data_IF_180091097230
#
_entry.id   IF_180091097230
#
_cell.length_a   1.000
_cell.length_b   1.000
_cell.length_c   1.000
_cell.angle_alpha   90.00
_cell.angle_beta   90.00
_cell.angle_gamma   90.00
#
_symmetry.space_group_name_H-M   'P 1'
#
loop_
_entity.id
_entity.type
_entity.pdbx_description
1 polymer ?
#
# COMPACT_ATOMS: atom_id res chain seq x y z
N UNK A 1 5.16 -37.20 25.00
CA UNK A 1 4.18 -38.34 25.06
C UNK A 1 3.08 -37.25 26.36
N UNK A 2 2.03 -36.48 25.46
CA UNK A 2 1.16 -35.59 26.05
C UNK A 2 -0.14 -35.26 25.15
N UNK A 3 -0.96 -35.44 24.83
CA UNK A 3 -1.57 -35.23 23.37
C UNK A 3 -3.05 -35.04 23.89
N UNK A 4 -3.57 -35.89 25.36
CA UNK A 4 -4.70 -35.35 25.91
C UNK A 4 -5.08 -35.41 27.39
N UNK A 5 -5.01 -34.02 27.78
CA UNK A 5 -4.94 -34.37 28.54
C UNK A 5 -6.11 -34.26 29.73
N UNK A 6 -7.44 -33.96 28.75
CA UNK A 6 -8.84 -33.92 29.24
C UNK A 6 -9.01 -35.99 29.41
N UNK A 7 -8.22 -36.86 28.66
CA UNK A 7 -8.99 -37.85 29.40
C UNK A 7 -7.71 -38.50 30.34
N UNK A 8 -6.72 -37.78 30.46
CA UNK A 8 -6.07 -38.33 31.64
C UNK A 8 -6.75 -37.79 33.07
N UNK A 9 -7.48 -36.46 33.45
CA UNK A 9 -8.02 -35.98 34.38
C UNK A 9 -10.12 -37.09 34.10
N UNK A 10 -10.22 -37.29 32.87
CA UNK A 10 -11.38 -38.26 33.52
C UNK A 10 -10.59 -39.78 34.02
N UNK A 11 -9.76 -40.06 33.37
CA UNK A 11 -9.16 -41.56 34.35
C UNK A 11 -9.23 -41.20 35.75
N UNK A 12 -8.24 -40.49 35.92
CA UNK A 12 -7.96 -40.24 37.32
C UNK A 12 -9.17 -39.50 38.32
N UNK A 13 -10.07 -39.16 37.56
CA UNK A 13 -11.30 -38.71 38.32
C UNK A 13 -12.23 -40.20 38.62
N UNK A 14 -12.25 -41.20 37.66
CA UNK A 14 -13.27 -42.26 37.40
C UNK A 14 -12.55 -43.16 38.86
N UNK A 15 -11.15 -43.38 38.74
CA UNK A 15 -10.35 -44.19 39.74
C UNK A 15 -10.37 -43.91 41.13
N UNK A 16 -10.65 -42.36 41.07
CA UNK A 16 -11.24 -42.20 42.65
C UNK A 16 -12.27 -42.08 42.85
N UNK A 17 -12.91 -41.90 42.47
CA UNK A 17 -14.70 -42.24 42.69
C UNK A 17 -14.76 -44.22 42.90
N UNK A 18 -14.42 -44.72 41.91
CA UNK A 18 -14.10 -46.31 42.59
C UNK A 18 -13.48 -46.69 43.69
N UNK A 19 -12.09 -45.60 44.04
CA UNK A 19 -11.60 -46.12 45.20
C UNK A 19 -12.38 -45.45 46.32
N UNK A 20 -13.05 -44.31 46.20
CA UNK A 20 -13.69 -43.83 47.62
C UNK A 20 -15.01 -44.96 48.05
N UNK A 21 -15.48 -45.12 46.70
CA UNK A 21 -16.88 -45.90 46.81
C UNK A 21 -16.78 -47.19 47.83
N UNK A 22 -15.92 -47.79 47.27
CA UNK A 22 -15.13 -48.79 47.86
C UNK A 22 -14.26 -48.94 49.39
N UNK A 23 -13.84 -47.66 49.76
CA UNK A 23 -13.40 -47.07 51.12
C UNK A 23 -14.85 -47.34 52.04
N UNK A 24 -15.67 -46.35 51.53
CA UNK A 24 -17.73 -46.14 52.18
C UNK A 24 -17.95 -47.63 52.52
N UNK A 25 -17.83 -48.30 51.03
CA UNK A 25 -18.36 -49.82 51.63
C UNK A 25 -17.65 -50.23 52.77
N UNK A 26 -16.32 -50.74 52.59
CA UNK A 26 -15.36 -50.90 53.53
C UNK A 26 -15.74 -50.46 54.89
N UNK A 27 -16.37 -49.25 55.14
CA UNK A 27 -16.60 -48.57 56.40
C UNK A 27 -17.83 -49.05 56.76
N UNK A 28 -19.00 -49.85 56.02
CA UNK A 28 -20.66 -50.21 56.23
C UNK A 28 -21.18 -49.07 55.85
N UNK A 29 -21.04 -48.25 55.17
CA UNK A 29 -21.51 -46.94 54.48
C UNK A 29 -22.40 -47.73 52.70
N UNK A 30 -23.36 -47.94 52.86
CA UNK A 30 -23.88 -48.79 51.82
C UNK A 30 -24.23 -47.59 51.22
N UNK A 31 -23.67 -47.22 50.04
CA UNK A 31 -23.96 -46.09 49.10
C UNK A 31 -25.20 -46.53 47.50
N UNK A 32 -26.10 -46.55 47.79
CA UNK A 32 -26.85 -47.17 46.87
C UNK A 32 -26.35 -46.53 45.24
N UNK A 33 -26.44 -48.12 44.28
CA UNK A 33 -25.19 -47.97 43.16
C UNK A 33 -25.78 -47.02 42.23
N UNK A 34 -27.12 -46.70 42.57
CA UNK A 34 -27.93 -45.55 41.56
C UNK A 34 -26.94 -44.01 41.41
N UNK A 35 -26.58 -43.75 42.67
CA UNK A 35 -25.70 -42.22 42.78
C UNK A 35 -24.53 -42.45 42.18
N UNK A 36 -23.53 -43.73 41.89
CA UNK A 36 -22.35 -43.54 41.48
C UNK A 36 -22.99 -43.65 39.68
N UNK A 37 -23.78 -43.80 38.96
CA UNK A 37 -24.12 -44.09 37.79
C UNK A 37 -25.07 -42.34 37.44
N UNK A 38 -25.23 -41.98 38.14
CA UNK A 38 -25.78 -40.77 38.08
C UNK A 38 -24.53 -39.62 38.17
N UNK A 39 -23.82 -39.57 38.76
CA UNK A 39 -22.14 -39.24 38.96
C UNK A 39 -21.52 -39.42 37.43
N UNK A 40 -21.58 -40.67 36.69
CA UNK A 40 -20.59 -40.65 35.40
C UNK A 40 -21.18 -40.23 34.68
N UNK A 41 -22.79 -40.52 34.56
CA UNK A 41 -23.35 -39.73 33.58
C UNK A 41 -23.55 -38.30 33.40
N UNK A 42 -23.49 -37.72 34.37
CA UNK A 42 -23.31 -36.54 35.03
C UNK A 42 -21.99 -35.75 34.33
N UNK A 43 -21.00 -36.09 34.44
CA UNK A 43 -19.45 -36.17 33.92
C UNK A 43 -19.23 -36.59 32.52
N UNK A 44 -20.06 -37.46 32.21
CA UNK A 44 -20.10 -37.75 30.82
C UNK A 44 -20.86 -36.25 29.81
N UNK A 45 -21.67 -36.03 30.43
CA UNK A 45 -22.31 -34.89 30.00
C UNK A 45 -21.63 -33.66 30.23
N UNK A 46 -20.85 -33.62 30.75
CA UNK A 46 -20.15 -31.62 31.08
C UNK A 46 -19.45 -32.14 29.93
N UNK A 47 -18.53 -33.13 29.98
CA UNK A 47 -17.37 -32.81 29.04
C UNK A 47 -17.93 -33.12 27.43
N UNK A 48 -18.94 -33.67 27.20
CA UNK A 48 -20.04 -33.62 26.01
C UNK A 48 -20.35 -32.04 25.44
N UNK A 49 -21.02 -31.47 26.75
CA UNK A 49 -20.93 -29.92 26.76
C UNK A 49 -20.15 -29.21 26.44
N UNK A 50 -18.70 -29.62 27.16
CA UNK A 50 -17.39 -28.61 26.95
C UNK A 50 -16.85 -29.17 25.60
N UNK A 51 -17.03 -30.35 25.06
CA UNK A 51 -16.41 -30.17 24.27
C UNK A 51 -17.16 -29.89 22.86
N UNK A 52 -18.35 -29.46 22.64
CA UNK A 52 -19.16 -28.99 21.91
C UNK A 52 -19.09 -27.27 22.42
N UNK A 53 -18.71 -26.92 23.11
CA UNK A 53 -18.42 -25.59 23.32
C UNK A 53 -17.19 -25.16 22.98
N UNK A 54 -15.97 -26.01 22.97
CA UNK A 54 -14.64 -25.87 22.02
C UNK A 54 -15.16 -25.75 20.98
N UNK A 55 -15.37 -27.09 20.49
CA UNK A 55 -16.61 -27.12 19.05
C UNK A 55 -16.89 -25.57 18.08
N UNK A 56 -17.88 -25.19 19.01
CA UNK A 56 -18.30 -23.97 18.53
C UNK A 56 -17.55 -22.59 18.79
N UNK A 57 -16.73 -22.35 19.52
CA UNK A 57 -15.40 -21.77 19.68
C UNK A 57 -14.66 -21.56 18.88
N UNK A 58 -14.22 -22.71 18.48
CA UNK A 58 -13.33 -22.89 17.10
C UNK A 58 -14.00 -22.04 15.53
N UNK A 59 -15.62 -22.95 15.56
CA UNK A 59 -16.08 -22.43 14.78
C UNK A 59 -16.34 -20.84 14.38
N UNK A 60 -16.53 -19.96 15.66
CA UNK A 60 -16.55 -18.70 16.18
C UNK A 60 -15.20 -17.58 15.66
N UNK A 61 -14.04 -18.51 16.04
CA UNK A 61 -12.59 -17.84 16.05
C UNK A 61 -12.28 -17.78 14.39
N UNK A 62 -12.34 -18.95 13.75
CA UNK A 62 -12.27 -19.08 12.33
C UNK A 62 -13.71 -18.44 11.55
N UNK A 63 -14.56 -17.37 11.97
CA UNK A 63 -15.46 -17.08 11.73
C UNK A 63 -14.84 -15.41 11.34
N UNK A 64 -14.01 -14.72 11.96
CA UNK A 64 -13.19 -13.84 12.20
C UNK A 64 -11.89 -13.43 11.28
N UNK A 65 -11.97 -13.86 10.34
CA UNK A 65 -10.57 -14.12 9.27
C UNK A 65 -11.31 -13.34 8.36
N UNK A 66 -11.84 -12.19 8.28
CA UNK A 66 -11.61 -10.71 7.44
C UNK A 66 -12.13 -11.05 6.35
N UNK A 67 -13.66 -11.25 5.49
CA UNK A 67 -13.75 -11.01 4.27
C UNK A 67 -12.69 -10.40 3.32
N UNK A 68 -12.25 -9.44 3.99
CA UNK A 68 -11.32 -8.81 3.20
C UNK A 68 -9.82 -9.71 2.89
N UNK A 69 -9.61 -10.70 3.87
CA UNK A 69 -8.39 -11.26 3.96
C UNK A 69 -8.89 -12.72 2.67
N UNK A 70 -9.52 -13.05 2.89
CA UNK A 70 -10.72 -14.00 1.93
C UNK A 70 -10.70 -13.43 0.34
N UNK A 71 -11.01 -12.40 0.36
CA UNK A 71 -11.26 -11.36 -1.03
C UNK A 71 -9.36 -11.22 -1.03
N UNK A 72 -8.60 -10.94 -0.57
CA UNK A 72 -7.12 -10.54 -1.59
C UNK A 72 -6.67 -11.62 -1.21
N UNK A 73 -6.81 -12.95 -0.57
CA UNK A 73 -6.26 -13.81 -1.30
C UNK A 73 -7.13 -14.94 -2.30
N UNK A 74 -7.89 -14.58 -2.62
CA UNK A 74 -8.66 -14.66 -4.01
C UNK A 74 -8.08 -13.63 -4.67
N UNK A 75 -7.85 -12.69 -4.73
CA UNK A 75 -7.75 -11.83 -6.00
C UNK A 75 -6.22 -12.41 -6.38
N UNK A 76 -5.59 -11.98 -4.97
CA UNK A 76 -3.77 -12.68 -5.33
C UNK A 76 -3.63 -14.17 -5.79
N UNK A 77 -4.48 -15.40 -5.43
CA UNK A 77 -4.82 -16.62 -6.27
C UNK A 77 -5.02 -16.09 -7.57
N UNK A 78 -5.89 -15.32 -8.01
CA UNK A 78 -5.79 -14.99 -9.62
C UNK A 78 -5.08 -14.18 -10.28
N UNK A 79 -4.22 -13.63 -9.29
CA UNK A 79 -3.14 -12.91 -9.69
C UNK A 79 -2.09 -13.71 -9.89
N UNK A 80 -1.60 -14.28 -8.93
CA UNK A 80 -0.96 -15.32 -9.48
C UNK A 80 -0.66 -16.29 -10.10
N UNK A 81 -1.86 -17.11 -10.67
CA UNK A 81 -1.95 -18.08 -11.37
C UNK A 81 -1.28 -19.58 -10.44
N UNK A 82 -1.34 -19.25 -9.46
CA UNK A 82 -0.57 -20.60 -8.58
C UNK A 82 -1.70 -21.60 -8.04
N UNK A 83 -2.31 -22.33 -8.78
CA UNK A 83 -2.92 -23.43 -8.08
C UNK A 83 -2.17 -24.14 -7.19
N UNK A 84 -2.27 -24.12 -6.13
CA UNK A 84 -2.04 -25.22 -4.88
C UNK A 84 -3.14 -26.10 -5.26
N UNK A 85 -2.03 -27.19 -5.99
CA UNK A 85 -3.19 -28.54 -5.34
C UNK A 85 -3.69 -28.80 -4.88
N UNK A 86 -5.17 -28.46 -5.10
CA UNK A 86 -6.22 -28.73 -3.97
C UNK A 86 -6.40 -30.42 -5.01
N UNK A 87 -6.09 -31.50 -4.14
CA UNK A 87 -7.17 -32.80 -4.83
C UNK A 87 -8.25 -33.01 -5.31
N UNK A 88 -8.40 -32.13 -6.62
CA UNK A 88 -9.79 -32.31 -7.47
C UNK A 88 -9.82 -33.40 -8.34
N UNK A 89 -10.77 -33.66 -8.78
CA UNK A 89 -10.86 -35.10 -10.10
C UNK A 89 -10.34 -34.50 -11.29
N UNK A 90 -9.85 -35.88 -11.46
CA UNK A 90 -9.50 -35.45 -12.91
C UNK A 90 -10.38 -35.07 -14.05
N UNK A 91 -11.62 -35.41 -13.96
CA UNK A 91 -12.67 -34.64 -14.71
C UNK A 91 -12.98 -33.28 -14.68
N UNK A 92 -12.73 -32.53 -13.57
CA UNK A 92 -12.49 -31.09 -13.36
C UNK A 92 -11.65 -30.16 -13.83
N UNK A 93 -10.53 -31.01 -13.90
CA UNK A 93 -9.12 -31.03 -14.52
C UNK A 93 -8.95 -30.76 -15.68
N UNK A 94 -9.92 -31.56 -16.56
CA UNK A 94 -9.75 -31.21 -17.73
C UNK A 94 -10.23 -30.39 -18.22
N UNK A 95 -11.94 -29.87 -17.45
CA UNK A 95 -12.39 -29.04 -18.23
C UNK A 95 -11.99 -27.65 -17.74
N UNK A 96 -10.69 -27.43 -16.90
CA UNK A 96 -10.03 -26.82 -16.26
C UNK A 96 -9.23 -26.46 -17.45
N UNK A 97 -8.76 -27.10 -18.12
CA UNK A 97 -7.80 -27.04 -18.87
C UNK A 97 -7.80 -26.58 -20.21
N UNK A 98 -9.06 -26.26 -21.33
CA UNK A 98 -10.38 -25.54 -22.14
C UNK A 98 -10.41 -24.60 -21.99
N UNK A 99 -9.82 -23.66 -20.79
CA UNK A 99 -10.43 -22.11 -20.19
C UNK A 99 -8.43 -21.78 -20.20
N UNK A 100 -7.77 -21.26 -21.52
CA UNK A 100 -7.15 -20.30 -21.85
C UNK A 100 -6.10 -20.00 -20.49
N UNK A 101 -4.64 -20.24 -20.35
CA UNK A 101 -3.48 -20.29 -20.37
C UNK A 101 -3.12 -18.77 -20.41
N UNK A 102 -3.92 -17.70 -20.77
CA UNK A 102 -3.87 -16.32 -20.86
C UNK A 102 -3.84 -15.55 -19.46
N UNK A 103 -2.29 -15.40 -18.96
CA UNK A 103 -2.78 -14.57 -17.86
C UNK A 103 -3.21 -13.67 -18.35
N UNK A 104 -3.85 -13.60 -17.30
CA UNK A 104 -4.97 -12.28 -17.60
C UNK A 104 -4.50 -11.00 -17.59
N UNK A 105 -3.56 -10.88 -16.96
CA UNK A 105 -2.64 -9.71 -16.50
C UNK A 105 -1.38 -9.93 -16.58
N UNK A 106 -0.75 -9.00 -17.24
CA UNK A 106 0.94 -8.67 -17.61
C UNK A 106 1.41 -9.04 -15.89
N UNK A 107 3.01 -9.57 -15.88
CA UNK A 107 3.48 -8.85 -14.61
C UNK A 107 4.23 -7.57 -14.00
N UNK A 108 3.44 -6.79 -15.27
CA UNK A 108 3.78 -5.02 -14.52
C UNK A 108 2.47 -4.65 -13.92
N UNK A 109 1.31 -5.19 -14.73
CA UNK A 109 0.13 -4.60 -14.08
C UNK A 109 -0.29 -5.23 -12.44
N UNK A 110 0.67 -6.25 -12.69
CA UNK A 110 -0.06 -7.30 -11.25
C UNK A 110 0.59 -6.36 -10.31
N UNK A 111 2.15 -6.00 -10.22
CA UNK A 111 3.05 -5.15 -9.45
C UNK A 111 2.06 -3.62 -9.42
N UNK A 112 1.19 -3.30 -10.27
CA UNK A 112 1.06 -2.37 -10.06
C UNK A 112 -0.39 -2.05 -9.36
N UNK A 113 -1.29 -3.01 -9.08
CA UNK A 113 -1.98 -3.70 -8.30
C UNK A 113 -1.83 -4.27 -7.17
N UNK A 114 -0.64 -4.13 -6.44
CA UNK A 114 -0.17 -5.15 -5.52
C UNK A 114 0.26 -3.41 -4.91
N UNK A 115 0.68 -2.61 -5.51
CA UNK A 115 1.58 -0.78 -4.89
C UNK A 115 0.30 -0.59 -5.05
N UNK A 116 -0.96 -0.35 -5.39
CA UNK A 116 -2.41 0.12 -4.86
C UNK A 116 -3.21 -0.56 -3.86
N UNK A 117 -2.91 -1.78 -3.37
CA UNK A 117 -3.58 -2.41 -2.25
C UNK A 117 -3.10 -1.98 -1.38
N UNK A 118 -1.02 -1.69 -1.13
CA UNK A 118 -0.76 -1.61 -0.24
C UNK A 118 -0.53 0.15 -0.12
N UNK A 119 -0.78 0.64 -1.01
CA UNK A 119 -1.14 2.13 -1.24
C UNK A 119 -1.46 2.83 0.51
N UNK A 120 -2.61 2.30 0.69
CA UNK A 120 -3.59 2.58 2.28
C UNK A 120 -1.87 2.61 3.49
N UNK A 121 -1.11 1.64 3.58
CA UNK A 121 -0.13 1.92 4.66
C UNK A 121 0.74 2.92 4.39
N UNK A 122 1.07 3.17 3.65
CA UNK A 122 2.10 4.44 3.36
C UNK A 122 1.67 5.63 3.46
N UNK A 123 2.70 6.44 4.35
CA UNK A 123 2.05 8.03 4.45
C UNK A 123 3.39 8.98 3.62
N UNK A 124 2.56 10.17 3.61
CA UNK A 124 3.37 11.62 2.71
C UNK A 124 4.69 10.92 2.92
N UNK A 125 5.23 11.10 4.48
CA UNK A 125 6.70 11.22 4.56
C UNK A 125 7.51 9.74 3.63
N UNK A 126 6.69 8.82 3.65
CA UNK A 126 7.59 8.00 2.55
C UNK A 126 7.97 7.72 1.38
N UNK A 127 7.75 9.36 0.66
CA UNK A 127 7.65 8.98 -0.67
C UNK A 127 8.39 10.76 -0.90
N UNK A 128 8.29 11.74 0.28
CA UNK A 128 8.40 13.10 -0.13
C UNK A 128 10.04 13.41 -0.21
N UNK A 129 9.67 14.47 -1.14
CA UNK A 129 11.86 14.72 -0.82
C UNK A 129 12.22 15.36 0.27
N UNK A 130 13.08 15.36 0.67
CA UNK A 130 13.23 15.93 2.09
C UNK A 130 13.70 17.27 2.02
N UNK A 131 13.37 17.91 3.03
CA UNK A 131 14.21 19.30 2.83
C UNK A 131 15.57 19.32 2.34
N UNK A 132 16.51 18.68 2.83
CA UNK A 132 17.47 19.19 2.60
C UNK A 132 18.04 18.51 1.09
N UNK A 133 17.55 18.09 0.10
CA UNK A 133 17.52 17.52 -1.22
C UNK A 133 16.64 18.57 -1.99
N UNK A 134 15.51 19.45 -1.36
CA UNK A 134 15.05 20.47 -2.18
C UNK A 134 15.98 21.39 -2.85
N UNK A 135 16.00 21.53 -3.98
CA UNK A 135 16.21 22.64 -4.69
C UNK A 135 15.43 24.27 -4.53
N UNK A 136 15.82 25.15 -3.96
CA UNK A 136 15.35 26.41 -3.27
C UNK A 136 15.96 27.75 -4.14
N UNK A 137 15.48 28.68 -3.58
CA UNK A 137 15.75 29.90 -4.12
C UNK A 137 15.74 30.97 -2.84
N UNK A 138 16.39 31.72 -2.76
CA UNK A 138 16.43 32.75 -1.61
C UNK A 138 15.43 33.86 -2.51
N UNK A 139 14.52 34.26 -1.26
CA UNK A 139 14.02 35.85 -2.01
C UNK A 139 14.80 36.61 -1.97
N UNK A 140 15.97 37.06 -1.38
CA UNK A 140 17.32 38.19 -1.94
C UNK A 140 18.13 37.65 -3.17
N UNK A 141 17.97 36.92 -3.28
CA UNK A 141 18.95 36.27 -4.35
C UNK A 141 19.06 37.50 -5.95
N UNK A 142 19.88 37.87 -6.37
CA UNK A 142 20.13 38.59 -7.17
C UNK A 142 19.19 38.24 -8.61
N UNK A 143 18.69 39.09 -9.22
CA UNK A 143 18.39 38.68 -10.52
C UNK A 143 19.04 38.11 -11.28
N UNK A 144 20.44 38.22 -11.48
CA UNK A 144 20.84 37.45 -12.52
C UNK A 144 21.72 35.67 -11.84
N UNK A 145 21.16 35.50 -10.58
CA UNK A 145 21.16 34.29 -10.24
C UNK A 145 19.50 33.35 -10.76
N UNK A 146 18.95 34.56 -10.16
CA UNK A 146 17.12 33.80 -10.51
C UNK A 146 17.07 33.90 -12.67
N UNK A 147 17.36 34.50 -12.82
CA UNK A 147 17.67 34.05 -14.73
C UNK A 147 18.86 33.16 -15.10
N UNK A 148 20.27 32.61 -14.18
CA UNK A 148 20.86 31.25 -14.45
C UNK A 148 19.95 30.46 -14.08
N UNK A 149 19.14 30.19 -12.82
CA UNK A 149 18.32 28.97 -12.41
C UNK A 149 17.15 28.70 -14.07
N UNK A 150 16.25 29.84 -13.90
CA UNK A 150 15.74 29.41 -14.59
C UNK A 150 15.95 28.60 -16.25
N UNK A 151 17.18 28.90 -16.89
CA UNK A 151 18.07 28.37 -17.55
C UNK A 151 18.27 27.36 -17.81
N UNK A 152 18.72 26.84 -16.35
CA UNK A 152 19.02 25.14 -16.01
C UNK A 152 18.11 24.67 -15.44
N UNK A 153 17.12 24.89 -14.64
CA UNK A 153 16.03 24.37 -13.71
C UNK A 153 14.86 23.75 -14.67
N UNK A 154 14.90 22.42 -14.46
CA UNK A 154 13.67 21.66 -15.19
C UNK A 154 12.27 21.52 -14.45
N UNK A 155 12.31 22.15 -13.62
CA UNK A 155 10.80 22.18 -12.40
C UNK A 155 10.10 23.28 -13.03
N UNK A 156 8.61 23.12 -12.52
CA UNK A 156 7.74 23.54 -12.83
C UNK A 156 7.59 24.84 -11.71
N UNK A 157 8.27 24.53 -10.60
CA UNK A 157 7.72 25.40 -9.29
C UNK A 157 9.48 25.31 -8.50
N UNK A 158 9.52 26.51 -8.28
CA UNK A 158 10.81 26.66 -7.47
C UNK A 158 10.12 26.82 -6.27
N UNK A 159 10.90 26.22 -4.78
CA UNK A 159 10.55 26.56 -3.43
C UNK A 159 11.53 28.09 -3.09
N UNK A 160 10.64 28.62 -2.33
CA UNK A 160 11.64 29.80 -2.52
C UNK A 160 11.89 29.78 -0.62
N UNK A 161 13.07 30.27 -0.37
CA UNK A 161 13.72 30.24 1.30
C UNK A 161 13.10 31.73 1.40
N UNK A 162 13.28 31.90 2.80
CA UNK A 162 13.05 33.24 3.39
C UNK A 162 14.87 33.63 4.14
N UNK A 163 14.81 35.11 4.41
CA UNK A 163 15.83 35.95 4.53
C UNK A 163 16.94 34.95 5.83
N UNK A 164 16.05 34.48 6.84
CA UNK A 164 16.63 33.74 7.96
C UNK A 164 17.85 32.90 7.87
N UNK A 165 18.45 32.74 8.71
CA UNK A 165 19.70 31.44 8.45
C UNK A 165 19.37 30.47 8.67
N UNK A 166 18.23 30.25 9.48
CA UNK A 166 17.43 28.41 9.43
C UNK A 166 16.52 28.30 8.16
N UNK A 167 16.74 29.04 7.26
CA UNK A 167 16.39 28.80 5.57
C UNK A 167 14.87 28.50 5.45
N UNK A 168 13.89 28.87 6.47
CA UNK A 168 12.39 29.02 6.47
C UNK A 168 11.86 28.45 4.76
N UNK A 169 11.15 28.05 4.73
CA UNK A 169 10.57 27.54 3.34
C UNK A 169 9.27 28.65 3.19
N UNK A 170 9.19 29.72 2.79
CA UNK A 170 8.36 30.84 2.55
C UNK A 170 6.70 30.20 1.65
N UNK A 171 7.24 29.24 0.53
CA UNK A 171 6.22 28.58 -0.19
C UNK A 171 7.12 28.51 -1.63
N UNK A 172 6.01 28.68 -3.28
CA UNK A 172 6.21 28.12 -3.72
C UNK A 172 6.23 29.46 -4.82
N UNK A 173 6.95 29.27 -6.15
CA UNK A 173 6.76 30.34 -7.20
C UNK A 173 6.70 29.76 -8.60
N UNK A 174 5.56 29.49 -9.51
CA UNK A 174 5.66 28.86 -10.75
C UNK A 174 6.45 29.37 -11.61
N UNK A 175 7.35 28.53 -12.20
CA UNK A 175 8.46 29.58 -12.96
C UNK A 175 7.89 30.07 -14.12
N UNK A 176 6.58 29.36 -14.99
CA UNK A 176 6.00 30.17 -15.84
C UNK A 176 5.69 31.81 -15.70
N UNK A 177 5.46 32.31 -14.65
CA UNK A 177 5.17 33.65 -13.89
C UNK A 177 6.15 34.34 -13.72
N UNK A 178 7.61 33.35 -13.59
CA UNK A 178 8.84 34.47 -13.75
C UNK A 178 9.15 34.25 -15.24
N UNK A 179 9.23 33.55 -15.72
CA UNK A 179 9.36 33.41 -17.49
C UNK A 179 8.48 34.43 -18.52
N UNK A 180 6.96 35.18 -17.75
CA UNK A 180 6.40 36.15 -18.20
C UNK A 180 6.98 37.26 -17.74
N UNK A 181 7.53 37.73 -16.79
CA UNK A 181 7.79 38.74 -16.39
C UNK A 181 9.29 38.86 -17.03
N UNK A 182 10.25 37.81 -17.76
CA UNK A 182 11.97 37.82 -18.03
C UNK A 182 11.11 38.18 -19.82
N UNK A 183 10.17 37.85 -19.92
CA UNK A 183 9.60 38.03 -21.69
C UNK A 183 9.09 39.48 -22.01
N UNK A 184 8.78 39.72 -20.63
CA UNK A 184 8.00 41.41 -21.35
C UNK A 184 8.98 42.47 -20.40
N UNK A 185 10.43 41.98 -20.00
CA UNK A 185 11.64 42.72 -19.94
C UNK A 185 11.23 43.92 -18.62
N UNK A 186 10.12 42.75 -17.90
CA UNK A 186 9.92 43.24 -15.97
C UNK A 186 10.83 42.66 -15.45
N UNK A 187 11.25 43.68 -13.65
CA UNK A 187 11.90 43.12 -12.93
C UNK A 187 11.32 41.74 -12.36
N UNK A 188 12.22 40.54 -12.22
CA UNK A 188 11.58 39.52 -11.52
C UNK A 188 11.51 39.74 -9.61
N UNK A 189 10.52 39.22 -9.84
CA UNK A 189 9.37 39.47 -8.45
C UNK A 189 9.33 38.63 -8.05
N UNK A 190 10.10 37.41 -6.92
CA UNK A 190 9.82 36.51 -6.43
C UNK A 190 8.62 36.87 -5.59
N UNK A 191 8.81 37.83 -5.03
CA UNK A 191 8.13 38.41 -3.44
C UNK A 191 6.40 38.35 -3.47
N UNK A 192 6.31 38.71 -5.35
CA UNK A 192 4.90 39.02 -5.76
C UNK A 192 4.61 37.98 -6.31
N UNK A 193 4.76 36.98 -6.44
CA UNK A 193 4.76 35.60 -7.27
C UNK A 193 4.56 34.48 -6.32
N UNK A 194 5.21 34.65 -4.79
CA UNK A 194 4.93 33.64 -3.81
C UNK A 194 3.57 33.00 -3.66
N UNK A 195 3.25 31.51 -3.79
CA UNK A 195 1.80 31.00 -3.45
C UNK A 195 2.18 29.85 -2.23
N UNK A 196 1.37 29.65 -1.27
CA UNK A 196 1.08 29.11 -0.42
C UNK A 196 0.40 27.87 -0.99
N UNK A 197 1.28 26.99 -1.08
CA UNK A 197 0.95 25.74 -1.27
C UNK A 197 0.30 24.70 -0.44
N UNK A 198 -0.69 23.27 -0.96
CA UNK A 198 -0.87 22.77 0.04
C UNK A 198 -0.59 22.23 1.27
N UNK A 199 -0.73 21.92 2.25
CA UNK A 199 -0.13 21.50 3.47
C UNK A 199 -0.53 20.54 3.81
N UNK A 200 0.61 19.15 4.11
CA UNK A 200 0.17 17.96 4.95
C UNK A 200 0.71 18.15 5.65
N UNK A 201 0.44 17.22 7.03
CA UNK A 201 1.24 16.60 8.22
C UNK A 201 1.67 15.13 7.62
N UNK A 202 2.75 15.10 7.84
CA UNK A 202 4.15 14.11 7.73
C UNK A 202 3.18 12.89 7.58
N UNK A 203 2.05 12.64 8.85
CA UNK A 203 1.25 11.46 9.06
C UNK A 203 0.21 10.74 7.90
N UNK A 204 0.02 11.89 7.03
CA UNK A 204 -0.94 11.83 5.91
C UNK A 204 -0.80 10.56 5.17
N UNK A 205 -2.02 9.42 4.97
CA UNK A 205 -1.86 8.52 4.64
C UNK A 205 -1.99 8.94 3.05
N UNK A 206 -0.90 8.09 1.81
CA UNK A 206 -1.27 8.37 0.55
C UNK A 206 -2.23 8.63 0.03
N UNK A 207 -3.52 7.89 0.03
CA UNK A 207 -4.57 8.03 -0.78
C UNK A 207 -5.70 9.30 -0.30
N UNK A 208 -5.78 9.49 0.94
CA UNK A 208 -6.28 11.09 1.40
C UNK A 208 -5.59 11.74 0.47
N UNK A 209 -4.36 11.78 0.55
CA UNK A 209 -3.40 13.04 -0.06
C UNK A 209 -3.49 13.22 -1.31
N UNK A 210 -4.08 11.89 -2.29
CA UNK A 210 -4.05 11.90 -3.75
C UNK A 210 -6.29 12.85 -3.69
N UNK A 211 -6.48 12.08 -3.13
CA UNK A 211 -8.23 13.12 -2.90
C UNK A 211 -7.70 14.18 -2.48
N UNK A 212 -7.10 14.88 -1.30
CA UNK A 212 -6.75 16.20 -1.71
C UNK A 212 -6.09 17.16 -2.79
N UNK A 213 -5.13 16.26 -3.25
CA UNK A 213 -4.67 16.91 -4.42
C UNK A 213 -5.54 17.31 -5.63
N UNK A 214 -6.45 16.22 -5.88
CA UNK A 214 -7.56 15.93 -7.03
C UNK A 214 -8.98 17.03 -6.33
N UNK A 215 -9.22 17.62 -5.31
CA UNK A 215 -10.24 18.12 -4.78
C UNK A 215 -9.53 19.85 -4.79
N UNK A 216 -8.46 19.90 -4.30
CA UNK A 216 -7.93 21.25 -4.41
C UNK A 216 -7.39 21.85 -5.58
N UNK A 217 -7.20 20.74 -7.12
CA UNK A 217 -6.82 21.05 -8.40
C UNK A 217 -5.06 21.36 -8.19
N UNK A 218 -4.56 21.05 -7.43
CA UNK A 218 -3.47 20.97 -6.95
C UNK A 218 -2.11 19.95 -7.54
N UNK A 219 -0.68 20.15 -7.59
CA UNK A 219 0.09 19.18 -7.54
C UNK A 219 1.24 18.84 -6.58
N UNK A 220 1.13 20.32 -5.67
CA UNK A 220 2.41 20.25 -5.00
C UNK A 220 1.64 20.48 -3.26
N UNK A 221 2.63 20.12 -2.87
CA UNK A 221 1.99 20.15 -1.55
C UNK A 221 3.43 20.37 -0.28
N UNK A 222 3.49 21.14 1.10
CA UNK A 222 4.72 20.78 1.66
C UNK A 222 4.32 20.13 2.71
N UNK A 223 5.13 19.27 3.15
CA UNK A 223 5.05 18.13 4.19
C UNK A 223 5.21 18.70 5.69
N UNK A 224 4.88 18.80 6.67
CA UNK A 224 4.99 19.33 8.17
C UNK A 224 5.14 18.75 9.04
N UNK A 225 5.76 18.70 10.47
CA UNK A 225 5.69 18.07 11.39
C UNK A 225 4.87 18.53 12.14
N UNK A 226 4.57 17.93 13.77
CA UNK A 226 3.72 18.45 14.42
C UNK A 226 3.79 19.66 14.87
N UNK A 227 5.00 20.44 14.67
CA UNK A 227 5.56 21.72 15.42
C UNK A 227 4.81 23.19 14.21
N UNK A 228 4.57 22.35 12.91
CA UNK A 228 4.41 22.98 11.70
C UNK A 228 5.66 23.52 10.70
N UNK A 229 7.10 23.08 11.35
CA UNK A 229 7.80 23.44 10.75
C UNK A 229 7.60 22.20 9.24
N UNK A 230 8.40 22.66 8.16
CA UNK A 230 8.52 22.27 6.72
C UNK A 230 9.49 20.97 7.03
N UNK A 231 9.10 19.38 6.68
CA UNK A 231 10.50 19.00 6.64
C UNK A 231 10.23 18.23 5.59
N UNK A 232 9.90 18.58 4.24
CA UNK A 232 10.02 18.14 2.69
C UNK A 232 8.52 18.36 1.60
N UNK A 233 8.56 18.05 0.83
CA UNK A 233 7.70 18.32 -0.26
C UNK A 233 7.25 17.32 -1.17
N UNK A 234 5.95 17.22 -1.46
CA UNK A 234 5.80 15.96 -2.34
C UNK A 234 4.63 16.63 -3.49
N UNK A 235 4.57 15.82 -4.79
CA UNK A 235 4.11 15.78 -5.51
C UNK A 235 2.87 14.84 -6.08
N UNK A 236 2.15 15.21 -6.50
CA UNK A 236 1.11 14.42 -7.13
C UNK A 236 1.28 12.75 -7.99
N UNK A 237 3.00 13.61 -8.71
CA UNK A 237 3.97 13.22 -9.35
C UNK A 237 4.23 11.71 -8.83
N UNK A 238 5.19 11.93 -7.70
CA UNK A 238 5.41 11.08 -6.80
C UNK A 238 4.60 9.99 -6.13
N UNK A 239 2.92 10.49 -5.50
CA UNK A 239 2.30 9.57 -5.31
C UNK A 239 1.49 8.77 -6.43
N UNK A 240 1.70 9.01 -7.64
CA UNK A 240 1.57 8.29 -9.35
C UNK A 240 2.88 7.46 -9.13
N UNK A 241 3.87 7.71 -9.44
CA UNK A 241 4.78 6.82 -9.05
C UNK A 241 4.51 5.96 -8.27
N UNK A 242 4.85 6.10 -6.90
CA UNK A 242 4.30 5.14 -6.32
C UNK A 242 3.38 4.09 -6.75
N UNK A 243 2.79 4.02 -7.50
CA UNK A 243 1.81 3.41 -8.14
C UNK A 243 2.23 3.04 -9.10
N UNK A 244 2.37 3.71 -10.19
CA UNK A 244 2.67 2.63 -11.69
C UNK A 244 4.58 2.15 -11.43
N UNK A 245 5.17 2.87 -10.34
CA UNK A 245 6.51 2.33 -10.35
C UNK A 245 7.53 3.10 -11.02
N UNK A 246 8.75 3.68 -10.97
CA UNK A 246 9.66 3.97 -11.21
C UNK A 246 8.91 4.09 -12.78
N UNK A 247 8.59 5.85 -13.16
CA UNK A 247 8.18 6.52 -14.32
C UNK A 247 9.88 7.01 -14.52
N UNK A 248 9.75 6.92 -15.56
CA UNK A 248 11.43 7.13 -16.27
C UNK A 248 11.25 8.70 -15.81
N UNK A 249 12.14 9.77 -15.58
CA UNK A 249 11.74 10.85 -14.86
C UNK A 249 12.90 11.16 -16.93
N UNK A 250 12.45 12.63 -17.30
CA UNK A 250 13.20 12.96 -18.57
C UNK A 250 14.78 13.24 -18.49
N UNK A 251 15.00 13.29 -16.57
CA UNK A 251 16.71 13.92 -16.14
C UNK A 251 17.22 11.58 -16.18
N UNK A 252 16.63 10.94 -16.38
CA UNK A 252 17.22 9.76 -16.39
C UNK A 252 17.25 9.33 -18.03
N UNK A 253 18.70 9.18 -18.36
CA UNK A 253 19.43 8.94 -19.62
C UNK A 253 18.69 7.54 -19.90
N UNK A 254 17.82 7.75 -20.58
CA UNK A 254 17.29 6.18 -21.30
C UNK A 254 18.18 5.40 -21.81
N UNK A 255 18.75 4.19 -21.21
CA UNK A 255 19.37 3.56 -21.55
C UNK A 255 18.80 2.39 -22.19
N UNK A 256 18.49 2.99 -23.54
CA UNK A 256 18.41 2.27 -24.87
C UNK A 256 18.53 0.71 -25.50
N UNK A 257 19.76 0.15 -24.39
CA UNK A 257 20.12 -0.56 -24.45
C UNK A 257 20.20 -2.13 -23.57
N UNK A 258 19.00 -1.78 -23.14
CA UNK A 258 17.92 -3.28 -22.34
C UNK A 258 17.02 -3.08 -22.94
N UNK A 259 16.45 -2.89 -24.24
CA UNK A 259 15.31 -2.95 -24.89
C UNK A 259 15.21 -3.55 -25.94
N UNK A 260 16.42 -4.40 -26.53
CA UNK A 260 16.71 -4.81 -27.46
C UNK A 260 17.12 -6.65 -27.38
N UNK A 261 16.11 -7.71 -27.09
CA UNK A 261 16.48 -8.83 -27.31
C UNK A 261 16.69 -9.21 -28.89
N UNK A 262 17.72 -9.63 -28.97
CA UNK A 262 18.09 -10.35 -30.12
C UNK A 262 17.56 -11.32 -30.03
N UNK A 263 16.36 -11.65 -31.07
CA UNK A 263 16.24 -13.25 -31.52
C UNK A 263 17.45 -14.07 -32.61
N UNK A 264 17.54 -15.39 -32.54
CA UNK A 264 18.46 -16.07 -32.59
C UNK A 264 18.85 -16.05 -34.24
N UNK A 265 17.77 -15.19 -35.68
CA UNK A 265 17.27 -15.22 -36.65
C UNK A 265 17.86 -14.05 -37.22
N UNK A 266 18.52 -13.52 -36.46
CA UNK A 266 19.15 -11.96 -37.21
C UNK A 266 18.25 -10.49 -37.40
N UNK A 267 17.00 -11.35 -36.82
CA UNK A 267 16.16 -9.86 -37.14
C UNK A 267 16.47 -8.66 -35.92
N UNK A 268 16.41 -7.17 -36.01
CA UNK A 268 16.32 -6.68 -34.89
C UNK A 268 14.96 -6.32 -34.68
N UNK A 269 14.02 -6.75 -33.98
CA UNK A 269 12.80 -6.45 -33.92
C UNK A 269 12.76 -4.56 -32.63
N UNK A 270 12.61 -3.88 -33.45
CA UNK A 270 12.12 -2.54 -32.62
C UNK A 270 10.88 -2.39 -32.55
N UNK A 271 10.88 -2.15 -31.12
CA UNK A 271 9.28 -1.79 -30.69
C UNK A 271 9.79 -0.71 -30.90
N UNK A 272 8.95 0.35 -31.69
CA UNK A 272 8.92 1.78 -31.71
C UNK A 272 7.45 2.14 -30.61
N UNK A 273 7.89 2.22 -29.46
CA UNK A 273 6.99 3.51 -28.90
C UNK A 273 7.02 4.77 -29.74
N UNK A 274 5.82 5.13 -30.07
CA UNK A 274 5.33 6.09 -30.43
C UNK A 274 5.05 6.53 -29.11
N UNK A 275 4.94 7.69 -28.58
CA UNK A 275 4.37 8.59 -27.76
C UNK A 275 3.62 9.12 -28.55
N UNK A 276 2.24 8.80 -28.84
CA UNK A 276 1.28 10.00 -29.80
C UNK A 276 0.51 10.06 -28.22
N UNK A 277 -0.13 11.20 -28.35
CA UNK A 277 -0.80 12.20 -27.27
C UNK A 277 -0.04 13.91 -26.65
N UNK A 278 -0.08 14.50 -27.18
CA UNK A 278 -2.15 15.16 -28.06
C UNK A 278 -2.64 15.80 -27.39
N UNK A 279 -1.82 17.49 -27.21
CA UNK A 279 -2.79 18.44 -26.59
C UNK A 279 -3.20 19.11 -27.72
N UNK A 280 -4.11 20.13 -27.83
CA UNK A 280 -4.69 20.70 -28.30
C UNK A 280 -4.72 21.76 -29.73
N UNK A 281 -5.21 21.81 -30.24
CA UNK A 281 -5.24 22.77 -31.87
C UNK A 281 -5.18 23.97 -31.44
N UNK A 282 -4.20 24.62 -32.08
CA UNK A 282 -4.44 26.28 -32.03
C UNK A 282 -4.58 26.36 -33.75
N UNK A 283 -5.31 27.28 -34.35
CA UNK A 283 -5.83 26.87 -35.60
C UNK A 283 -5.51 28.51 -35.79
N UNK A 284 -4.76 28.18 -37.26
CA UNK A 284 -3.45 29.31 -37.72
C UNK A 284 -5.14 30.10 -38.79
N UNK A 285 -5.47 31.18 -38.41
CA UNK A 285 -5.72 32.09 -39.28
C UNK A 285 -5.47 32.98 -39.97
N UNK A 286 -4.55 32.21 -41.14
CA UNK A 286 -4.25 33.66 -41.77
C UNK A 286 -5.55 34.42 -42.44
N UNK A 287 -5.72 35.55 -42.46
CA UNK A 287 -5.95 37.20 -43.60
C UNK A 287 -5.18 36.86 -44.32
N UNK A 288 -5.96 36.86 -45.72
CA UNK A 288 -5.27 37.64 -46.73
C UNK A 288 -4.96 39.25 -46.66
#
# INVERSE_FOLDING_TARGET
MNNHPTIVILCLSFLLMIGFSLVAEGFGFHIPKGYLYAAIGFSVMIEALNQLAIFNRRRFLSANHTLRQRTTEAVMRLISGKKEDAELDAETAAMLADHDDSQIFNPQERRMIERVLNLNQRTVSSIMTSRHDIEHIDLNAPEAEIRALLEKNQHTRLVVTGENEQGDLLGVVHVIDLLQQSLRGEPLNLRALIRQPLVFPETLPLLPALEQFRNARTHFAFVVDEFGSVEGIVTLSDVMETIAGNLPNEVEEIDARHDIQKNPDGFMDGKRSYAAGGFGAVRAATAG
#
